data_IF_084563087057
#
_entry.id   IF_084563087057
#
_cell.length_a   1.000
_cell.length_b   1.000
_cell.length_c   1.000
_cell.angle_alpha   90.00
_cell.angle_beta   90.00
_cell.angle_gamma   90.00
#
_symmetry.space_group_name_H-M   'P 1'
#
loop_
_entity.id
_entity.type
_entity.pdbx_description
1 polymer ?
#
# COMPACT_ATOMS: atom_id res chain seq x y z
N UNK A 1 13.12 -17.72 6.12
CA UNK A 1 13.58 -17.26 6.82
C UNK A 1 12.69 -16.82 8.12
N UNK A 2 13.19 -15.99 9.22
CA UNK A 2 12.29 -16.36 10.38
C UNK A 2 11.50 -14.77 10.64
N UNK A 3 10.53 -14.86 10.64
CA UNK A 3 9.15 -13.76 10.14
C UNK A 3 9.08 -13.93 12.17
N UNK A 4 9.62 -12.28 12.33
CA UNK A 4 9.22 -12.04 13.87
C UNK A 4 7.95 -11.22 13.61
N UNK A 5 6.68 -11.60 14.90
CA UNK A 5 5.95 -10.39 15.21
C UNK A 5 5.78 -10.14 16.35
N UNK A 6 5.91 -8.61 16.30
CA UNK A 6 5.69 -8.27 17.86
C UNK A 6 4.78 -7.12 17.37
N UNK A 7 4.51 -6.76 18.89
CA UNK A 7 3.31 -5.51 19.37
C UNK A 7 4.05 -4.34 19.56
N UNK A 8 3.34 -2.96 18.74
CA UNK A 8 4.18 -1.72 18.78
C UNK A 8 2.76 -1.13 18.94
N UNK A 9 3.08 -0.28 20.06
CA UNK A 9 2.25 0.86 20.43
C UNK A 9 2.73 1.92 19.36
N UNK A 10 0.96 2.49 18.86
CA UNK A 10 1.16 3.88 18.16
C UNK A 10 -0.01 4.28 18.06
N UNK A 11 -0.24 5.56 17.99
CA UNK A 11 -1.42 6.55 17.54
C UNK A 11 -2.60 5.69 18.79
N UNK A 12 -1.69 5.09 20.04
CA UNK A 12 -2.99 4.97 21.36
C UNK A 12 -3.63 4.00 20.95
N UNK A 13 -3.18 2.74 20.25
CA UNK A 13 -3.77 1.79 19.73
C UNK A 13 -2.36 0.69 19.46
N UNK A 14 -2.73 -0.74 19.80
CA UNK A 14 -1.18 -1.76 19.40
C UNK A 14 -1.57 -1.88 18.00
N UNK A 15 -0.41 -2.52 17.42
CA UNK A 15 -0.34 -2.77 16.22
C UNK A 15 0.52 -3.98 16.26
N UNK A 16 0.07 -5.34 15.68
CA UNK A 16 0.86 -6.51 15.43
C UNK A 16 1.40 -6.27 13.97
N UNK A 17 3.39 -6.34 14.46
CA UNK A 17 3.80 -5.91 13.60
C UNK A 17 4.82 -7.24 12.71
N UNK A 18 4.70 -7.46 11.64
CA UNK A 18 5.22 -8.41 10.82
C UNK A 18 6.65 -8.26 10.23
N UNK A 19 7.74 -8.98 10.55
CA UNK A 19 8.91 -7.95 9.52
C UNK A 19 9.63 -9.68 8.88
N UNK A 20 10.57 -8.95 8.30
CA UNK A 20 11.47 -9.94 7.62
C UNK A 20 12.71 -9.22 6.79
N UNK A 21 13.53 -9.75 6.52
CA UNK A 21 15.20 -9.32 6.00
C UNK A 21 15.77 -8.75 7.09
N UNK A 22 17.42 -8.44 6.40
CA UNK A 22 18.21 -7.50 7.22
C UNK A 22 17.87 -6.47 7.83
N UNK A 23 18.37 -6.51 8.97
CA UNK A 23 18.06 -4.72 9.43
C UNK A 23 18.37 -3.60 9.09
N UNK A 24 19.23 -3.60 8.14
CA UNK A 24 20.22 -2.19 7.95
C UNK A 24 19.50 -2.51 6.44
N UNK A 25 18.99 -3.01 5.64
CA UNK A 25 18.48 -3.21 4.73
C UNK A 25 17.35 -2.34 4.25
N UNK A 26 17.19 -1.69 3.20
CA UNK A 26 16.43 -0.52 3.03
C UNK A 26 14.96 -0.92 3.04
N UNK A 27 13.69 0.16 3.97
CA UNK A 27 12.58 -0.25 4.49
C UNK A 27 11.62 -0.54 3.83
N UNK A 28 10.66 -1.41 3.34
CA UNK A 28 9.47 -1.29 2.61
C UNK A 28 8.69 -1.76 3.41
N UNK A 29 7.49 -1.03 3.64
CA UNK A 29 6.10 -1.59 4.34
C UNK A 29 5.12 -1.66 3.09
N UNK A 30 4.01 -3.15 3.77
CA UNK A 30 3.33 -3.29 3.15
C UNK A 30 2.12 -3.52 3.89
N UNK A 31 0.77 -2.74 3.12
CA UNK A 31 -0.29 -2.53 3.80
C UNK A 31 -1.78 -3.84 2.97
N UNK A 32 -1.67 -4.03 4.02
CA UNK A 32 -3.20 -5.70 3.13
C UNK A 32 -4.23 -5.15 3.03
N UNK A 33 -5.04 -5.68 2.11
CA UNK A 33 -6.76 -5.35 2.05
C UNK A 33 -7.68 -5.45 3.05
N UNK A 34 -8.70 -5.06 2.83
CA UNK A 34 -9.69 -5.27 3.80
C UNK A 34 -10.24 -6.65 4.36
N UNK A 35 -10.29 -7.20 5.67
CA UNK A 35 -10.78 -8.06 6.35
C UNK A 35 -9.60 -9.33 5.91
N UNK A 36 -8.12 -8.77 5.78
CA UNK A 36 -6.86 -9.69 5.88
C UNK A 36 -6.02 -9.69 7.14
N UNK A 37 -4.81 -9.93 6.71
CA UNK A 37 -3.86 -9.25 7.89
C UNK A 37 -2.61 -9.35 7.52
N UNK A 38 -1.23 -8.69 8.26
CA UNK A 38 0.03 -8.19 7.76
C UNK A 38 0.81 -9.75 7.15
N UNK A 39 -0.24 -11.25 7.05
CA UNK A 39 0.38 -11.99 6.97
C UNK A 39 0.43 -12.34 5.74
N UNK A 40 -0.66 -11.76 5.35
CA UNK A 40 -0.85 -11.90 3.72
C UNK A 40 -0.17 -11.85 3.16
N UNK A 41 1.38 -11.02 2.84
CA UNK A 41 2.48 -10.36 2.40
C UNK A 41 3.22 -11.44 2.21
N UNK A 42 3.19 -12.79 3.17
CA UNK A 42 4.36 -13.59 3.51
C UNK A 42 5.79 -13.70 2.59
N UNK A 43 4.67 -14.83 1.53
CA UNK A 43 5.35 -14.74 0.18
C UNK A 43 5.98 -13.62 -0.40
N UNK A 44 5.50 -12.46 -0.63
CA UNK A 44 6.20 -10.87 -0.94
C UNK A 44 7.13 -10.42 -0.46
N UNK A 45 7.11 -10.63 1.05
CA UNK A 45 7.69 -10.24 1.90
C UNK A 45 9.28 -11.31 2.22
N UNK A 46 8.74 -12.19 2.46
CA UNK A 46 9.77 -13.60 1.88
C UNK A 46 11.25 -12.92 0.70
N UNK A 47 10.43 -13.05 -0.16
CA UNK A 47 10.72 -12.76 -1.57
C UNK A 47 12.14 -11.52 -1.59
N UNK A 48 11.23 -10.75 -1.54
CA UNK A 48 12.07 -9.17 -1.06
C UNK A 48 13.11 -8.90 -0.32
N UNK A 49 12.70 -9.72 1.09
CA UNK A 49 14.06 -9.63 1.93
C UNK A 49 15.01 -10.53 1.60
N UNK A 50 14.62 -11.31 0.58
CA UNK A 50 15.86 -12.29 0.13
C UNK A 50 16.43 -12.44 -0.94
N UNK A 51 16.23 -11.52 -1.93
CA UNK A 51 16.40 -10.61 -3.53
C UNK A 51 17.77 -9.94 -3.56
N UNK A 52 18.20 -9.77 -4.81
CA UNK A 52 19.55 -9.61 -4.76
C UNK A 52 19.40 -8.36 -4.58
N UNK A 53 17.98 -7.52 -4.12
CA UNK A 53 18.63 -5.55 -3.36
C UNK A 53 17.19 -5.88 -2.50
N UNK A 54 17.80 -6.81 -1.17
CA UNK A 54 17.13 -7.04 0.28
C UNK A 54 16.33 -6.12 0.26
N UNK A 55 15.34 -6.27 1.04
CA UNK A 55 14.14 -5.29 1.66
C UNK A 55 14.59 -5.38 3.04
N UNK A 56 14.07 -4.33 4.14
CA UNK A 56 13.78 -4.61 5.46
C UNK A 56 12.23 -4.72 5.16
N UNK A 57 11.54 -5.34 5.23
CA UNK A 57 10.03 -5.65 5.32
C UNK A 57 9.24 -5.20 6.62
N UNK A 58 8.52 -4.58 6.61
CA UNK A 58 7.12 -4.34 7.66
C UNK A 58 5.72 -4.47 7.22
N UNK A 59 5.26 -5.21 8.03
CA UNK A 59 3.74 -6.07 7.53
C UNK A 59 2.71 -5.68 8.46
N UNK A 60 2.41 -4.10 9.42
CA UNK A 60 1.37 -4.24 10.46
C UNK A 60 0.21 -5.08 9.89
N UNK A 61 -0.70 -5.48 10.94
CA UNK A 61 -2.18 -5.91 11.09
C UNK A 61 -2.68 -4.42 10.96
N UNK A 62 -3.47 -3.88 10.11
CA UNK A 62 -4.22 -2.77 10.67
C UNK A 62 -5.08 -2.71 11.41
N UNK A 63 -5.40 -1.51 12.08
CA UNK A 63 -6.42 -1.50 13.13
C UNK A 63 -7.45 -1.84 12.77
N UNK A 64 -8.53 -3.12 13.25
CA UNK A 64 -9.72 -3.79 13.40
C UNK A 64 -9.45 -4.96 12.73
N UNK A 65 -7.93 -5.44 12.69
CA UNK A 65 -7.50 -6.64 11.73
C UNK A 65 -6.64 -7.60 12.74
N UNK A 66 -6.37 -9.15 12.09
CA UNK A 66 -5.82 -10.02 12.76
C UNK A 66 -5.42 -9.85 14.27
N UNK A 67 -4.43 -9.72 14.79
CA UNK A 67 -3.91 -9.31 16.59
C UNK A 67 -3.76 -7.60 16.29
N UNK A 68 -3.96 -7.42 15.77
CA UNK A 68 -3.91 -5.53 16.28
C UNK A 68 -5.20 -5.21 17.15
N UNK A 69 -5.76 -3.88 17.35
CA UNK A 69 -6.09 -3.67 18.64
C UNK A 69 -7.75 -3.47 17.79
N UNK A 70 -8.88 -3.70 17.95
CA UNK A 70 -10.09 -3.51 18.02
C UNK A 70 -10.94 -2.79 18.37
N UNK A 71 -10.87 -1.35 18.20
CA UNK A 71 -11.35 -0.03 18.68
C UNK A 71 -13.10 0.32 18.37
N UNK A 72 -13.12 -0.38 17.61
CA UNK A 72 -14.85 -0.65 17.12
C UNK A 72 -15.42 -1.47 18.09
N UNK A 73 -15.22 -2.26 18.82
CA UNK A 73 -15.99 -2.66 20.43
C UNK A 73 -15.55 -2.57 21.10
N UNK A 74 -14.40 -1.17 21.79
CA UNK A 74 -15.10 -0.67 22.96
C UNK A 74 -16.24 0.00 23.26
N UNK A 75 -17.41 0.08 24.43
CA UNK A 75 -18.03 0.72 24.82
C UNK A 75 -17.92 2.38 24.35
N UNK A 76 -18.53 2.99 23.69
CA UNK A 76 -18.23 4.27 23.35
C UNK A 76 -17.14 4.79 21.84
N UNK A 77 -17.34 3.80 21.16
CA UNK A 77 -16.01 3.76 19.75
C UNK A 77 -16.88 4.83 19.35
N UNK A 78 -16.00 5.83 18.68
CA UNK A 78 -15.93 7.37 18.07
C UNK A 78 -17.16 6.47 16.50
N UNK A 79 -17.46 7.56 15.83
CA UNK A 79 -17.99 6.90 14.83
C UNK A 79 -16.89 6.54 13.60
N UNK A 80 -15.95 7.81 13.75
CA UNK A 80 -14.93 7.61 12.95
C UNK A 80 -13.53 6.70 13.12
N UNK A 81 -13.56 6.19 14.04
CA UNK A 81 -12.63 5.23 14.87
C UNK A 81 -11.96 4.14 13.37
N UNK A 82 -12.40 3.66 12.51
CA UNK A 82 -12.40 2.89 11.36
C UNK A 82 -11.97 3.89 9.98
N UNK A 83 -11.85 5.01 10.31
CA UNK A 83 -11.86 6.05 9.06
C UNK A 83 -10.43 5.38 8.31
N UNK A 84 -9.78 6.10 7.35
CA UNK A 84 -8.86 5.56 6.85
C UNK A 84 -7.57 6.60 6.61
N UNK A 85 -8.07 7.67 7.56
CA UNK A 85 -7.43 9.20 7.90
C UNK A 85 -6.56 7.93 9.22
N UNK A 86 -7.83 7.76 10.29
CA UNK A 86 -6.88 7.09 11.40
C UNK A 86 -5.96 6.46 11.54
N UNK A 87 -6.72 5.21 10.46
CA UNK A 87 -5.07 4.10 9.86
C UNK A 87 -3.95 4.65 9.14
N UNK A 88 -3.89 5.84 8.31
CA UNK A 88 -2.87 6.47 8.25
C UNK A 88 -2.38 6.83 9.01
N UNK A 89 -2.72 7.63 10.30
CA UNK A 89 -2.57 8.00 11.38
C UNK A 89 -1.77 7.13 12.04
N UNK A 90 -1.82 6.19 12.00
CA UNK A 90 -1.65 4.46 12.94
C UNK A 90 -0.10 4.80 12.15
N UNK A 91 -0.27 4.50 11.10
CA UNK A 91 0.79 3.58 9.80
C UNK A 91 1.87 5.32 10.14
N UNK A 92 2.04 6.21 10.30
CA UNK A 92 2.43 7.52 10.18
C UNK A 92 3.61 7.34 11.52
N UNK A 93 2.28 6.66 13.03
CA UNK A 93 3.12 6.99 14.02
C UNK A 93 3.80 5.64 13.87
N UNK A 94 3.83 4.41 13.49
CA UNK A 94 4.35 2.81 13.86
C UNK A 94 5.77 3.62 12.88
N UNK A 95 5.59 4.19 11.91
CA UNK A 95 6.90 4.68 10.94
C UNK A 95 7.72 5.22 12.22
N UNK A 96 7.30 6.45 12.82
CA UNK A 96 7.99 7.50 13.87
C UNK A 96 8.74 6.51 14.90
N UNK A 97 7.86 5.65 15.49
CA UNK A 97 8.36 4.33 16.47
C UNK A 97 9.13 3.89 16.11
N UNK A 98 9.48 3.44 14.97
CA UNK A 98 10.66 2.61 14.41
C UNK A 98 11.87 3.45 13.99
N UNK A 99 11.45 4.84 13.89
CA UNK A 99 12.91 5.45 13.49
C UNK A 99 12.58 5.60 12.24
N UNK A 100 12.32 5.65 11.35
CA UNK A 100 11.84 5.19 9.76
C UNK A 100 11.23 6.10 9.25
N UNK A 101 12.80 7.28 8.69
CA UNK A 101 12.32 8.36 8.19
C UNK A 101 11.57 8.56 6.55
N UNK A 102 11.99 7.31 5.85
CA UNK A 102 11.81 6.95 4.57
C UNK A 102 11.29 5.82 4.14
N UNK A 103 10.49 5.30 3.52
CA UNK A 103 10.14 3.78 3.08
C UNK A 103 9.71 4.23 1.78
N UNK A 104 9.82 2.89 1.25
CA UNK A 104 9.27 2.61 -0.04
C UNK A 104 7.23 1.60 0.53
N UNK A 105 6.37 1.98 0.01
CA UNK A 105 4.93 1.31 0.40
C UNK A 105 4.02 0.74 -0.66
N UNK A 106 4.21 -0.29 -0.54
CA UNK A 106 3.28 -1.30 -1.23
C UNK A 106 1.84 -1.39 -0.33
N UNK A 107 0.58 -1.17 -1.16
CA UNK A 107 -0.99 -1.06 -0.33
C UNK A 107 -1.74 -1.63 -1.70
N UNK A 108 -1.98 -2.74 -0.91
CA UNK A 108 -3.68 -3.65 -1.59
C UNK A 108 -4.63 -3.15 -1.22
N UNK A 109 -5.74 -2.35 -2.12
CA UNK A 109 -7.04 -2.44 -2.00
C UNK A 109 -7.28 -1.46 -0.93
N UNK A 110 -7.97 -1.73 0.23
CA UNK A 110 -7.91 -0.83 1.49
C UNK A 110 -6.31 -0.13 2.04
N UNK A 111 -5.35 -1.52 2.20
CA UNK A 111 -4.27 -0.92 2.14
C UNK A 111 -3.14 0.00 1.11
N UNK A 112 -3.69 0.10 -0.11
CA UNK A 112 -3.61 1.32 -0.53
C UNK A 112 -4.61 2.31 -0.86
N UNK A 113 -5.51 2.39 -0.05
CA UNK A 113 -5.92 3.86 -0.15
C UNK A 113 -5.17 4.15 1.53
N UNK A 114 -5.02 3.60 2.32
CA UNK A 114 -4.17 3.94 3.57
C UNK A 114 -2.67 4.49 2.63
N UNK A 115 -2.02 3.72 2.15
CA UNK A 115 -1.22 4.31 1.01
C UNK A 115 -0.72 5.23 0.79
N UNK A 116 -2.04 5.91 -0.09
CA UNK A 116 -1.86 7.14 -0.90
C UNK A 116 -2.37 8.21 -0.26
N UNK A 117 -3.09 7.84 0.86
CA UNK A 117 -3.31 9.00 1.66
C UNK A 117 -2.09 9.03 2.79
N UNK A 118 -1.06 8.68 3.13
CA UNK A 118 -0.30 8.07 3.78
C UNK A 118 1.11 9.61 2.80
N UNK A 119 1.17 8.93 1.62
CA UNK A 119 1.53 10.33 0.37
C UNK A 119 1.34 11.37 0.15
N UNK A 120 -0.24 11.59 0.46
CA UNK A 120 -0.75 12.85 0.44
C UNK A 120 -0.35 13.42 1.50
N UNK A 121 -0.42 13.17 2.53
CA UNK A 121 -0.37 13.31 3.72
C UNK A 121 1.17 13.93 4.44
N UNK A 122 1.83 12.96 3.62
CA UNK A 122 3.31 13.19 4.18
C UNK A 122 4.57 12.57 2.82
N UNK A 123 4.56 13.33 1.89
CA UNK A 123 5.25 12.86 0.81
C UNK A 123 6.86 12.35 1.00
N UNK A 124 7.11 13.34 2.11
CA UNK A 124 8.73 13.20 2.22
C UNK A 124 9.23 11.62 2.82
N UNK A 125 8.02 11.34 3.55
CA UNK A 125 8.21 9.97 4.25
C UNK A 125 7.94 8.76 3.53
N UNK A 126 7.37 8.94 2.07
CA UNK A 126 7.06 7.65 1.05
C UNK A 126 8.11 8.05 -0.30
N UNK A 127 9.12 6.80 -0.25
CA UNK A 127 10.03 7.00 -1.30
C UNK A 127 9.64 6.75 -2.40
N UNK A 128 8.92 5.92 -2.80
CA UNK A 128 7.88 4.70 -3.47
C UNK A 128 6.66 4.20 -3.43
N UNK A 129 5.57 4.67 -3.86
CA UNK A 129 4.38 3.69 -3.88
C UNK A 129 3.77 3.01 -4.76
N UNK A 130 3.49 2.36 -4.25
CA UNK A 130 2.91 0.88 -5.52
C UNK A 130 1.42 0.71 -4.70
N UNK A 131 0.63 0.82 -5.75
CA UNK A 131 -0.96 0.64 -5.17
C UNK A 131 -1.71 -0.38 -6.19
N UNK A 132 -1.78 -1.47 -5.98
CA UNK A 132 -2.13 -3.14 -6.11
C UNK A 132 -3.74 -2.63 -5.87
N UNK A 133 -4.24 -3.05 -7.24
CA UNK A 133 -5.69 -2.88 -7.53
C UNK A 133 -7.10 -1.85 -6.96
N UNK A 134 -6.20 -0.42 -6.63
CA UNK A 134 -6.90 0.43 -5.71
C UNK A 134 -7.62 1.60 -6.66
N UNK A 135 -8.93 1.08 -6.45
CA UNK A 135 -9.52 1.96 -7.52
C UNK A 135 -9.69 3.69 -6.84
N UNK A 136 -9.99 4.59 -7.88
CA UNK A 136 -10.18 5.98 -8.28
C UNK A 136 -11.18 6.18 -6.79
N UNK A 137 -10.63 7.34 -5.69
CA UNK A 137 -11.96 7.36 -4.59
C UNK A 137 -12.86 8.45 -5.08
N UNK A 138 -13.87 8.13 -5.73
CA UNK A 138 -15.16 8.79 -6.54
C UNK A 138 -16.37 8.08 -6.22
N UNK A 139 -17.68 8.36 -5.85
CA UNK A 139 -18.66 7.64 -5.47
C UNK A 139 -18.99 6.51 -6.33
N UNK A 140 -19.80 5.72 -6.08
CA UNK A 140 -20.69 4.99 -6.97
C UNK A 140 -21.78 4.90 -6.94
N UNK A 141 -22.22 5.19 -8.30
CA UNK A 141 -23.21 5.43 -8.39
C UNK A 141 -24.02 4.52 -9.90
N UNK A 142 -25.02 2.98 -9.50
CA UNK A 142 -25.95 3.52 -8.17
C UNK A 142 -24.71 3.39 -7.07
N UNK A 143 -25.02 3.43 -5.46
CA UNK A 143 -24.07 2.98 -4.43
C UNK A 143 -24.36 1.59 -4.27
N UNK A 144 -22.95 0.39 -3.99
CA UNK A 144 -22.87 -0.34 -3.99
C UNK A 144 -23.44 -1.23 -2.53
N UNK A 145 -24.24 -2.21 -2.53
CA UNK A 145 -24.93 -2.89 -1.42
C UNK A 145 -24.03 -2.63 -0.06
N UNK A 146 -24.05 -2.68 0.65
CA UNK A 146 -23.53 -2.99 2.28
C UNK A 146 -23.22 -4.59 1.90
N UNK A 147 -21.85 -5.26 2.49
CA UNK A 147 -20.92 -6.25 2.21
C UNK A 147 -22.21 -7.50 3.60
N UNK A 148 -22.28 -8.27 3.17
CA UNK A 148 -23.49 -9.32 4.02
C UNK A 148 -22.23 -10.16 5.04
N UNK A 149 -22.65 -10.04 5.94
CA UNK A 149 -21.57 -10.90 7.03
C UNK A 149 -21.55 -11.98 6.99
N UNK A 150 -20.38 -12.77 6.83
CA UNK A 150 -20.30 -14.17 6.90
C UNK A 150 -20.76 -14.39 8.21
N UNK A 151 -21.23 -15.99 8.08
CA UNK A 151 -21.45 -16.61 9.60
C UNK A 151 -20.31 -17.17 10.18
N UNK A 152 -19.82 -16.96 11.80
CA UNK A 152 -19.21 -17.51 12.53
C UNK A 152 -18.03 -16.54 13.00
N UNK A 153 -16.87 -17.17 13.52
CA UNK A 153 -15.95 -15.89 13.98
C UNK A 153 -14.93 -15.41 13.06
N UNK A 154 -14.77 -13.82 13.30
CA UNK A 154 -14.11 -13.22 11.81
C UNK A 154 -12.78 -13.18 12.26
N UNK A 155 -11.77 -12.91 11.47
CA UNK A 155 -10.37 -12.40 11.81
C UNK A 155 -10.37 -10.95 11.91
N UNK A 156 -11.80 -10.22 11.84
CA UNK A 156 -11.32 -8.87 11.97
C UNK A 156 -12.47 -8.20 12.60
N UNK A 157 -12.47 -7.11 13.02
CA UNK A 157 -13.65 -6.67 13.51
C UNK A 157 -15.41 -6.05 12.46
N UNK A 158 -16.07 -6.87 12.62
CA UNK A 158 -17.13 -6.26 11.63
C UNK A 158 -17.59 -4.52 11.45
N UNK A 159 -17.27 -4.22 12.72
CA UNK A 159 -17.85 -2.36 12.51
C UNK A 159 -16.63 -1.88 11.28
N UNK A 160 -15.40 -2.47 11.53
CA UNK A 160 -14.55 -1.41 9.96
C UNK A 160 -15.20 -2.25 8.56
N UNK A 161 -15.69 -2.83 8.40
CA UNK A 161 -16.10 -3.38 7.29
C UNK A 161 -17.38 -2.66 7.00
N UNK A 162 -17.96 -2.60 7.83
CA UNK A 162 -19.36 -1.54 7.99
C UNK A 162 -19.34 0.25 7.92
N UNK A 163 -17.95 0.66 8.79
CA UNK A 163 -17.59 2.06 8.06
C UNK A 163 -16.36 2.06 6.72
N UNK A 164 -15.95 1.28 6.27
CA UNK A 164 -15.26 1.18 4.71
C UNK A 164 -16.23 1.28 3.76
N UNK A 165 -17.84 0.18 4.20
CA UNK A 165 -18.66 0.12 3.31
C UNK A 165 -19.23 1.42 3.12
N UNK A 166 -19.42 2.25 4.20
CA UNK A 166 -20.06 3.87 3.89
C UNK A 166 -18.70 4.46 3.41
N UNK A 167 -17.66 4.43 3.16
CA UNK A 167 -16.51 5.41 2.50
C UNK A 167 -16.08 5.14 1.47
N UNK A 168 -16.48 3.79 0.93
CA UNK A 168 -15.94 3.35 -0.53
C UNK A 168 -17.44 4.15 -0.98
N UNK A 169 -18.52 4.09 -0.94
CA UNK A 169 -19.90 4.90 -0.83
C UNK A 169 -19.35 6.12 -1.44
N UNK A 170 -19.15 6.86 -0.22
CA UNK A 170 -19.18 8.23 -0.20
C UNK A 170 -17.68 8.97 0.51
N UNK A 171 -16.38 8.49 -0.46
CA UNK A 171 -15.50 9.10 -0.26
C UNK A 171 -15.54 10.59 -0.34
N UNK A 172 -14.19 10.92 0.97
CA UNK A 172 -13.70 12.24 0.54
C UNK A 172 -13.11 12.80 -0.80
N UNK A 173 -14.24 13.99 -1.09
CA UNK A 173 -13.75 14.69 -2.46
C UNK A 173 -11.99 15.41 -2.79
N UNK A 174 -11.64 15.73 -1.28
CA UNK A 174 -10.53 15.72 -1.52
C UNK A 174 -9.18 14.27 -1.32
N UNK A 175 -9.36 13.70 -1.45
CA UNK A 175 -8.62 12.34 -1.57
C UNK A 175 -8.49 12.32 -3.19
N UNK A 176 -9.10 12.54 -3.74
CA UNK A 176 -9.17 12.29 -5.48
C UNK A 176 -8.72 14.01 -6.01
N UNK A 177 -8.84 14.84 -5.22
CA UNK A 177 -8.64 16.26 -5.78
C UNK A 177 -6.80 16.35 -5.22
N UNK A 178 -6.68 15.73 -4.00
CA UNK A 178 -4.99 15.44 -3.32
C UNK A 178 -3.90 14.27 -4.27
N UNK A 179 -5.25 13.35 -5.21
CA UNK A 179 -3.97 12.64 -6.22
C UNK A 179 -2.70 13.52 -6.84
N UNK A 180 -2.84 14.44 -7.61
CA UNK A 180 -1.68 15.56 -7.74
C UNK A 180 -0.97 15.62 -7.02
N UNK A 181 -0.94 15.78 -5.70
CA UNK A 181 0.45 15.96 -4.93
C UNK A 181 1.32 14.50 -4.68
N UNK A 182 1.21 13.62 -5.15
CA UNK A 182 1.55 12.60 -4.64
C UNK A 182 2.56 12.36 -6.21
N UNK A 183 3.80 13.18 -5.49
CA UNK A 183 5.03 13.23 -6.35
C UNK A 183 5.52 12.32 -6.32
N UNK A 184 6.10 11.66 -5.37
CA UNK A 184 7.51 10.31 -5.59
C UNK A 184 6.59 9.44 -6.50
N UNK A 185 7.62 8.76 -7.13
CA UNK A 185 7.44 7.69 -8.43
C UNK A 185 6.62 6.81 -7.57
N UNK A 186 5.28 6.35 -8.54
CA UNK A 186 4.54 5.40 -8.26
C UNK A 186 4.08 4.33 -9.27
N UNK A 187 3.80 3.22 -8.87
CA UNK A 187 3.45 1.92 -9.91
C UNK A 187 2.15 1.68 -9.41
N UNK A 188 1.07 1.64 -10.38
CA UNK A 188 -0.33 0.75 -10.18
C UNK A 188 -0.37 0.19 -10.99
N UNK A 189 -0.78 -1.25 -10.10
CA UNK A 189 -0.30 -2.55 -10.49
C UNK A 189 -2.46 -2.55 -10.50
N UNK A 190 -3.05 -2.93 -11.77
CA UNK A 190 -4.50 -3.15 -12.20
C UNK A 190 -4.40 -4.71 -12.28
N UNK A 191 -5.37 -5.00 -11.53
CA UNK A 191 -6.20 -7.04 -11.65
C UNK A 191 -6.65 -7.42 -12.86
N UNK A 192 -6.72 -6.42 -13.96
CA UNK A 192 -7.26 -7.16 -14.62
C UNK A 192 -8.88 -7.28 -15.20
N UNK A 193 -9.29 -7.66 -15.79
CA UNK A 193 -10.82 -8.05 -16.13
C UNK A 193 -11.41 -8.78 -15.40
N UNK A 194 -10.89 -9.68 -14.85
CA UNK A 194 -10.83 -10.38 -13.77
C UNK A 194 -11.65 -10.43 -12.11
N UNK A 195 -11.33 -9.22 -12.12
CA UNK A 195 -11.02 -7.96 -11.10
C UNK A 195 -12.66 -8.05 -10.85
N UNK A 196 -12.87 -7.65 -9.20
CA UNK A 196 -13.88 -7.13 -8.62
C UNK A 196 -14.00 -5.59 -8.64
N UNK A 197 -13.11 -5.05 -9.09
CA UNK A 197 -12.69 -3.69 -9.16
C UNK A 197 -12.44 -2.86 -10.45
N UNK A 198 -13.64 -2.20 -10.48
CA UNK A 198 -13.84 -1.44 -11.66
C UNK A 198 -12.26 -0.95 -12.30
N UNK A 199 -11.76 -1.83 -13.38
CA UNK A 199 -10.38 -1.16 -13.70
C UNK A 199 -10.28 0.27 -14.29
N UNK A 200 -11.09 1.15 -14.82
CA UNK A 200 -11.05 2.10 -15.28
C UNK A 200 -11.18 3.07 -14.26
N UNK A 201 -11.52 2.84 -12.93
CA UNK A 201 -11.06 3.44 -11.74
C UNK A 201 -9.86 3.20 -11.46
N UNK A 202 -9.22 1.92 -11.79
CA UNK A 202 -7.75 1.97 -11.34
C UNK A 202 -6.76 2.88 -12.45
N UNK A 203 -7.07 2.50 -13.52
CA UNK A 203 -6.73 3.22 -14.66
C UNK A 203 -6.57 4.94 -14.02
N UNK A 204 -7.92 5.51 -13.85
CA UNK A 204 -8.02 6.92 -13.96
C UNK A 204 -7.05 7.19 -12.29
N UNK A 205 -6.53 6.29 -11.18
CA UNK A 205 -5.66 6.59 -10.28
C UNK A 205 -3.85 6.96 -10.96
N UNK A 206 -3.95 6.16 -12.00
CA UNK A 206 -2.58 6.46 -12.78
C UNK A 206 -2.58 7.67 -13.34
N UNK A 207 -3.25 7.40 -13.86
CA UNK A 207 -3.74 8.91 -14.87
C UNK A 207 -3.40 10.50 -14.26
N UNK A 208 -3.90 10.30 -12.94
CA UNK A 208 -3.93 11.38 -11.87
C UNK A 208 -2.93 11.94 -11.39
N UNK A 209 -2.06 10.92 -10.87
CA UNK A 209 -0.62 10.74 -10.30
C UNK A 209 0.64 11.41 -11.17
N UNK A 210 0.93 12.29 -11.31
CA UNK A 210 2.23 12.92 -12.03
C UNK A 210 3.13 11.85 -12.57
N UNK A 211 3.35 10.99 -11.49
CA UNK A 211 4.66 10.53 -11.73
C UNK A 211 4.51 8.78 -11.78
N UNK A 212 3.32 8.28 -12.07
CA UNK A 212 2.61 7.22 -12.09
C UNK A 212 2.82 6.15 -13.32
N UNK A 213 3.19 5.16 -13.14
CA UNK A 213 3.43 4.03 -14.09
C UNK A 213 2.27 2.83 -14.10
N UNK A 214 1.76 2.00 -15.09
CA UNK A 214 0.06 1.35 -15.25
C UNK A 214 0.91 0.10 -16.00
N UNK A 215 0.80 -0.81 -14.68
CA UNK A 215 1.08 -2.41 -15.31
C UNK A 215 -0.33 -3.22 -14.51
N UNK A 216 -0.52 -3.87 -15.92
CA UNK A 216 -1.85 -4.72 -15.91
C UNK A 216 -1.36 -6.02 -15.85
N UNK A 217 -2.02 -6.66 -14.53
CA UNK A 217 -1.99 -7.96 -14.37
C UNK A 217 -2.98 -8.92 -14.35
N UNK A 218 -3.86 -10.15 -15.32
CA UNK A 218 -4.85 -10.34 -15.34
C UNK A 218 -4.63 -11.82 -14.19
N UNK A 219 -4.77 -10.90 -13.01
CA UNK A 219 -4.80 -11.51 -12.06
C UNK A 219 -6.30 -11.92 -10.50
N UNK A 220 -7.11 -10.98 -11.13
CA UNK A 220 -8.04 -10.49 -10.70
C UNK A 220 -8.01 -9.77 -9.55
N UNK A 221 -8.15 -9.61 -8.55
CA UNK A 221 -8.47 -8.56 -6.87
C UNK A 221 -6.96 -8.77 -6.20
N UNK A 222 -6.43 -10.09 -6.46
CA UNK A 222 -5.87 -10.51 -4.97
C UNK A 222 -4.38 -10.66 -6.37
N UNK A 223 -3.57 -9.75 -6.64
CA UNK A 223 -2.49 -10.02 -7.65
C UNK A 223 -1.62 -10.70 -7.06
N UNK A 224 -0.91 -10.29 -5.85
CA UNK A 224 0.26 -10.59 -5.39
C UNK A 224 0.13 -11.86 -5.06
N UNK A 225 -1.15 -12.54 -4.49
CA UNK A 225 -1.49 -13.83 -4.02
C UNK A 225 -1.30 -14.68 -4.90
N UNK A 226 -2.05 -14.62 -6.39
CA UNK A 226 -2.87 -15.15 -7.79
C UNK A 226 -1.86 -15.30 -8.80
N UNK A 227 -0.94 -14.36 -8.51
CA UNK A 227 0.29 -13.90 -9.86
C UNK A 227 1.49 -13.47 -9.10
N UNK A 228 1.98 -13.98 -8.05
CA UNK A 228 3.24 -13.58 -7.27
C UNK A 228 4.18 -13.37 -7.99
N UNK A 229 4.95 -13.97 -9.24
CA UNK A 229 6.08 -13.71 -9.87
C UNK A 229 5.95 -12.19 -10.59
N UNK A 230 4.59 -12.24 -11.52
CA UNK A 230 4.24 -11.33 -12.20
C UNK A 230 4.26 -10.18 -11.39
N UNK A 231 4.06 -10.08 -10.17
CA UNK A 231 3.89 -8.94 -9.21
C UNK A 231 4.76 -8.31 -9.03
N UNK A 232 5.89 -9.31 -8.74
CA UNK A 232 7.53 -9.47 -8.19
C UNK A 232 8.03 -8.66 -9.53
N UNK A 233 7.78 -9.01 -10.88
CA UNK A 233 8.59 -8.75 -12.13
C UNK A 233 8.43 -7.08 -12.46
N UNK A 234 7.08 -6.69 -11.75
CA UNK A 234 6.84 -5.21 -12.36
C UNK A 234 7.57 -4.28 -10.55
N UNK A 235 7.47 -4.66 -9.77
CA UNK A 235 7.92 -4.46 -8.05
C UNK A 235 9.45 -4.19 -8.11
N UNK A 236 9.57 -5.40 -8.42
CA UNK A 236 11.39 -5.41 -7.72
C UNK A 236 11.93 -4.56 -8.56
N UNK A 237 12.54 -4.37 -9.56
CA UNK A 237 13.17 -3.27 -11.03
C UNK A 237 12.69 -2.62 -9.95
N UNK A 238 11.32 -1.79 -10.17
CA UNK A 238 10.70 -0.32 -9.90
C UNK A 238 11.04 -0.01 -8.34
N UNK A 239 11.35 -1.02 -7.46
CA UNK A 239 11.51 -0.39 -6.11
C UNK A 239 13.32 -0.21 -5.89
N UNK A 240 14.23 -1.07 -7.45
CA UNK A 240 15.42 -0.92 -7.62
C UNK A 240 15.96 0.86 -7.91
N UNK A 241 15.42 1.23 -9.09
CA UNK A 241 15.43 2.47 -9.56
C UNK A 241 15.80 3.59 -8.76
N UNK A 242 17.20 3.69 -9.04
CA UNK A 242 17.87 5.05 -8.25
C UNK A 242 18.51 4.60 -6.77
N UNK A 243 18.29 3.12 -6.44
CA UNK A 243 19.11 2.83 -5.44
C UNK A 243 20.67 2.65 -5.74
N UNK A 244 21.47 2.96 -7.10
CA UNK A 244 22.65 3.19 -7.35
C UNK A 244 22.71 4.62 -7.40
N UNK A 245 24.09 4.58 -6.92
CA UNK A 245 24.84 6.32 -7.06
C UNK A 245 24.67 7.12 -8.56
N UNK A 246 24.18 8.46 -7.89
CA UNK A 246 24.12 9.53 -9.51
C UNK A 246 24.99 9.14 -10.56
N UNK A 247 24.96 8.12 -11.61
CA UNK A 247 25.51 8.20 -12.58
C UNK A 247 25.48 9.46 -13.43
N UNK A 248 26.70 9.89 -13.17
CA UNK A 248 27.03 11.10 -14.09
C UNK A 248 26.69 11.30 -15.40
N UNK A 249 25.42 11.65 -15.87
CA UNK A 249 25.38 11.29 -17.33
C UNK A 249 25.64 12.73 -17.68
N UNK A 250 26.87 13.15 -17.75
CA UNK A 250 27.57 14.21 -18.65
C UNK A 250 27.87 13.81 -19.88
N UNK A 251 27.18 14.54 -21.24
CA UNK A 251 27.22 13.78 -22.48
C UNK A 251 28.45 14.03 -23.08
N UNK A 252 29.11 12.41 -23.33
CA UNK A 252 29.50 12.24 -24.12
C UNK A 252 29.96 12.53 -25.75
N UNK A 253 29.84 13.97 -26.11
CA UNK A 253 30.07 14.65 -27.21
C UNK A 253 30.82 13.80 -28.23
N UNK A 254 30.65 12.78 -29.25
CA UNK A 254 31.81 12.44 -30.27
C UNK A 254 31.94 13.41 -31.43
N UNK A 255 33.01 13.89 -31.52
CA UNK A 255 33.10 14.86 -32.73
C UNK A 255 33.80 14.16 -33.71
N UNK A 256 33.23 13.58 -34.44
CA UNK A 256 33.92 12.78 -35.42
C UNK A 256 34.82 14.03 -36.35
N UNK A 257 36.06 13.77 -36.72
CA UNK A 257 37.11 15.01 -37.47
C UNK A 257 36.98 13.82 -38.81
N UNK A 258 36.45 14.16 -39.91
CA UNK A 258 36.47 13.71 -41.16
C UNK A 258 38.01 14.09 -41.58
N UNK A 259 38.91 13.82 -41.79
CA UNK A 259 40.39 13.96 -42.62
C UNK A 259 39.81 13.57 -44.14
N UNK A 260 40.15 15.03 -44.82
CA UNK A 260 40.33 14.34 -46.12
C UNK A 260 41.90 13.83 -46.97
#
# INVERSE_FOLDING_TARGET
MHTETRAVEANGITLALHTWGPEEAPPALLLHCRGADGTDWTQIAERLAAGPDPRRVYAPDLRGHGRSDWPGTEPGAAADVYAYEAMRDDIRALLAVLGIERVDVIGHSLGGIVAYLLAQKSPDVVRRLVLEDVPAPIPFDPPRPPTERPAGKLPFDWAMIEATDVRANLPDPMWWDHMGRITMPTLVIAGGPTSGVPQDRVVAVAERIPDARLVTVDAGHLVHENRPEEFLAAVEPFLAEGSGEPTDHRTATVTSRTSS
#
